data_IF_720598662740
#
_entry.id   IF_720598662740
#
_cell.length_a   1.000
_cell.length_b   1.000
_cell.length_c   1.000
_cell.angle_alpha   90.00
_cell.angle_beta   90.00
_cell.angle_gamma   90.00
#
_symmetry.space_group_name_H-M   'P 1'
#
loop_
_entity.id
_entity.type
_entity.pdbx_description
1 polymer ?
#
# COMPACT_ATOMS: atom_id res chain seq x y z
N UNK A 1 13.45 3.48 -11.97
CA UNK A 1 12.78 3.63 -10.92
C UNK A 1 10.97 4.45 -11.00
N UNK A 2 10.19 3.71 -10.61
CA UNK A 2 8.95 4.17 -10.34
C UNK A 2 8.50 4.50 -8.90
N UNK A 3 8.15 5.47 -8.13
CA UNK A 3 8.02 6.16 -6.84
C UNK A 3 6.37 6.18 -6.76
N UNK A 4 6.50 5.16 -5.22
CA UNK A 4 4.50 4.97 -4.98
C UNK A 4 4.31 5.94 -3.59
N UNK A 5 3.25 6.43 -3.42
CA UNK A 5 3.03 7.18 -2.21
C UNK A 5 1.63 6.35 -1.82
N UNK A 6 1.51 5.89 -1.08
CA UNK A 6 0.25 5.26 0.16
C UNK A 6 0.00 6.05 1.46
N UNK A 7 -1.60 6.53 1.40
CA UNK A 7 -2.08 7.24 2.44
C UNK A 7 -3.62 7.03 2.45
N UNK A 8 -3.77 6.91 4.15
CA UNK A 8 -4.96 6.71 3.72
C UNK A 8 -5.50 8.10 4.90
N UNK A 9 -6.34 8.64 4.09
CA UNK A 9 -6.81 10.28 4.52
C UNK A 9 -7.79 10.79 5.27
N UNK A 10 -8.18 9.31 6.17
CA UNK A 10 -9.19 9.26 6.94
C UNK A 10 -10.72 10.23 7.06
N UNK A 11 -10.90 9.97 5.51
CA UNK A 11 -11.83 11.91 5.00
C UNK A 11 -11.44 12.88 4.81
N UNK A 12 -9.70 13.72 5.11
CA UNK A 12 -9.84 14.49 5.46
C UNK A 12 -9.02 15.20 3.87
N UNK A 13 -8.60 16.51 3.65
CA UNK A 13 -7.91 16.98 2.79
C UNK A 13 -6.82 17.59 2.41
N UNK A 14 -5.80 16.71 3.18
CA UNK A 14 -4.23 17.29 3.34
C UNK A 14 -3.52 17.91 2.02
N UNK A 15 -4.25 18.42 1.20
CA UNK A 15 -3.95 19.06 -0.60
C UNK A 15 -2.20 19.49 0.02
N UNK A 16 -1.66 20.73 0.27
CA UNK A 16 -0.72 20.77 0.75
C UNK A 16 0.61 20.09 1.25
N UNK A 17 0.09 19.01 2.51
CA UNK A 17 0.73 17.76 2.43
C UNK A 17 0.90 17.20 1.08
N UNK A 18 0.32 16.86 0.62
CA UNK A 18 0.01 16.11 -0.34
C UNK A 18 1.00 15.86 -1.47
N UNK A 19 0.59 17.71 -2.05
CA UNK A 19 1.95 17.95 -2.81
C UNK A 19 3.23 18.22 -2.48
N UNK A 20 3.46 18.56 -1.25
CA UNK A 20 4.61 18.77 -1.17
C UNK A 20 5.67 17.18 -0.97
N UNK A 21 4.58 16.57 -0.44
CA UNK A 21 5.02 14.76 -0.39
C UNK A 21 5.61 14.36 -1.49
N UNK A 22 4.49 14.80 -2.41
CA UNK A 22 5.13 14.15 -3.67
C UNK A 22 5.83 14.82 -4.58
N UNK A 23 6.05 16.11 -4.41
CA UNK A 23 7.23 17.02 -4.95
C UNK A 23 9.08 16.40 -4.26
N UNK A 24 9.00 16.51 -3.17
CA UNK A 24 10.08 16.11 -2.36
C UNK A 24 10.30 14.81 -2.80
N UNK A 25 9.53 13.36 -2.99
CA UNK A 25 10.13 12.39 -3.28
C UNK A 25 9.98 12.14 -4.62
N UNK A 26 9.34 12.65 -5.32
CA UNK A 26 9.25 12.90 -6.88
C UNK A 26 8.70 11.26 -6.81
N UNK A 27 7.45 11.54 -6.67
CA UNK A 27 6.45 10.44 -6.27
C UNK A 27 5.30 9.76 -7.77
N UNK A 28 5.34 9.22 -8.28
CA UNK A 28 4.87 8.55 -9.82
C UNK A 28 3.26 8.38 -9.53
N UNK A 29 2.95 7.91 -8.61
CA UNK A 29 1.99 6.96 -8.29
C UNK A 29 1.13 7.36 -6.93
N UNK A 30 0.10 8.29 -6.68
CA UNK A 30 -0.43 8.46 -5.52
C UNK A 30 -1.59 7.33 -5.56
N UNK A 31 -1.99 6.42 -4.07
CA UNK A 31 -2.70 5.90 -3.68
C UNK A 31 -3.06 6.26 -2.65
N UNK A 32 -4.83 6.70 -2.82
CA UNK A 32 -5.28 7.34 -1.45
C UNK A 32 -6.48 6.37 -1.14
N UNK A 33 -7.09 6.06 0.27
CA UNK A 33 -7.84 5.85 0.70
C UNK A 33 -8.74 6.73 1.45
N UNK A 34 -10.03 6.72 1.75
CA UNK A 34 -10.59 7.79 2.24
C UNK A 34 -10.75 8.71 1.90
N UNK A 35 -10.50 8.91 0.92
CA UNK A 35 -10.35 9.91 -0.10
C UNK A 35 -11.78 10.81 -0.28
N UNK A 36 -12.69 10.85 0.36
CA UNK A 36 -13.88 11.55 0.15
C UNK A 36 -14.45 12.96 0.86
N UNK A 37 -13.31 13.41 1.15
CA UNK A 37 -13.16 13.99 2.04
C UNK A 37 -12.11 15.26 0.69
N UNK A 38 -11.34 14.78 0.15
CA UNK A 38 -10.14 15.25 -0.57
C UNK A 38 -10.94 16.45 -1.55
N UNK A 39 -10.18 17.31 -1.89
CA UNK A 39 -10.17 18.56 -2.86
C UNK A 39 -9.19 18.10 -3.91
N UNK A 40 -9.94 17.54 -5.33
CA UNK A 40 -9.38 16.92 -6.16
C UNK A 40 -8.89 17.34 -7.19
N UNK A 41 -9.62 18.75 -7.27
CA UNK A 41 -9.54 19.69 -8.29
C UNK A 41 -7.76 20.44 -7.45
N UNK A 42 -8.05 20.65 -5.86
CA UNK A 42 -7.37 21.76 -5.58
C UNK A 42 -5.53 21.10 -5.65
N UNK A 43 -5.97 19.65 -5.51
CA UNK A 43 -4.78 18.57 -5.48
C UNK A 43 -4.05 18.81 -6.94
N UNK A 44 -4.76 18.28 -8.12
CA UNK A 44 -4.27 18.42 -9.22
C UNK A 44 -4.02 19.69 -9.72
N UNK A 45 -4.28 20.72 -9.22
CA UNK A 45 -3.98 22.27 -9.89
C UNK A 45 -2.40 22.60 -9.12
N UNK A 46 -1.97 21.85 -8.10
CA UNK A 46 -0.82 21.59 -7.28
C UNK A 46 0.10 21.06 -7.82
N UNK A 47 -0.24 19.44 -8.27
CA UNK A 47 0.51 18.57 -9.00
C UNK A 47 1.53 19.38 -10.35
N UNK A 48 0.24 19.86 -10.86
CA UNK A 48 0.47 20.68 -12.24
C UNK A 48 -0.26 19.32 -12.96
N UNK A 49 0.32 19.98 -14.53
CA UNK A 49 -0.96 18.51 -15.72
C UNK A 49 -0.03 17.79 -15.93
N UNK A 50 1.27 17.42 -15.49
CA UNK A 50 1.69 15.90 -15.61
C UNK A 50 0.71 14.74 -15.01
N UNK A 51 0.12 14.67 -13.80
CA UNK A 51 -0.86 14.41 -13.24
C UNK A 51 -2.29 14.24 -13.71
N UNK A 52 -2.59 13.03 -13.70
CA UNK A 52 -4.13 12.16 -13.63
C UNK A 52 -4.88 11.77 -12.84
N UNK A 53 -6.06 11.51 -12.78
CA UNK A 53 -6.74 10.90 -11.98
C UNK A 53 -7.05 9.60 -12.78
N UNK A 54 -6.64 8.67 -12.67
CA UNK A 54 -7.24 7.48 -12.91
C UNK A 54 -8.59 6.91 -12.75
N UNK A 55 -9.26 6.40 -14.04
CA UNK A 55 -10.75 5.87 -13.74
C UNK A 55 -11.33 5.27 -12.30
N UNK A 56 -12.31 5.72 -11.47
CA UNK A 56 -12.59 4.52 -10.83
C UNK A 56 -14.08 4.00 -10.90
N UNK A 57 -13.78 2.88 -11.17
CA UNK A 57 -14.97 1.69 -11.77
C UNK A 57 -15.53 1.16 -10.89
N UNK A 58 -15.45 0.22 -9.59
CA UNK A 58 -16.33 -0.22 -8.34
C UNK A 58 -15.85 0.39 -7.32
N UNK A 59 -14.52 0.26 -7.22
CA UNK A 59 -13.44 0.75 -6.01
C UNK A 59 -13.63 1.74 -5.30
N UNK A 60 -14.37 2.52 -4.67
CA UNK A 60 -14.81 4.10 -4.27
C UNK A 60 -13.95 4.32 -3.04
N UNK A 61 -13.42 3.21 -2.27
CA UNK A 61 -12.69 3.71 -1.46
C UNK A 61 -11.07 3.77 -2.11
N UNK A 62 -10.87 3.93 -2.61
CA UNK A 62 -9.45 3.84 -3.62
C UNK A 62 -9.42 4.99 -4.63
N UNK A 63 -8.34 6.06 -4.94
CA UNK A 63 -8.74 7.59 -5.57
C UNK A 63 -7.11 6.77 -5.92
N UNK A 64 -6.25 6.54 -7.38
CA UNK A 64 -5.03 6.42 -8.13
C UNK A 64 -5.22 8.25 -8.54
N UNK A 65 -4.27 9.02 -8.27
CA UNK A 65 -3.46 9.55 -9.20
C UNK A 65 -1.67 9.14 -9.52
N UNK A 66 -1.55 9.81 -10.65
CA UNK A 66 -0.40 9.03 -11.31
C UNK A 66 0.06 10.02 -12.44
N UNK A 67 1.27 10.30 -12.30
CA UNK A 67 2.13 10.87 -13.80
C UNK A 67 2.39 10.24 -14.80
N UNK A 68 2.40 8.69 -14.36
CA UNK A 68 2.55 7.77 -15.62
C UNK A 68 1.33 8.16 -16.36
N UNK A 69 1.30 8.42 -18.10
CA UNK A 69 0.08 7.58 -18.83
C UNK A 69 -0.66 7.11 -18.38
N UNK A 70 -2.33 7.21 -18.45
CA UNK A 70 -3.40 6.78 -18.39
C UNK A 70 -3.62 5.65 -19.77
N UNK A 71 -2.85 5.75 -20.75
CA UNK A 71 -2.62 5.05 -21.80
C UNK A 71 -1.89 3.36 -21.03
N UNK A 72 -1.26 3.73 -20.16
CA UNK A 72 0.02 2.93 -19.11
C UNK A 72 -0.65 2.21 -18.13
N UNK A 73 -1.77 2.47 -18.22
CA UNK A 73 -2.68 1.86 -17.12
C UNK A 73 -4.31 0.75 -18.15
N UNK A 74 -4.37 -0.17 -17.28
CA UNK A 74 -5.44 -0.95 -17.63
C UNK A 74 -6.30 -1.48 -16.40
N UNK A 75 -7.37 -1.30 -16.23
CA UNK A 75 -8.64 -1.78 -14.86
C UNK A 75 -8.33 -3.44 -15.27
N UNK A 76 -8.40 -4.59 -14.49
CA UNK A 76 -8.32 -5.93 -14.85
C UNK A 76 -9.64 -5.84 -13.61
N UNK A 77 -9.73 -5.46 -12.28
CA UNK A 77 -10.60 -6.08 -11.51
C UNK A 77 -10.88 -5.32 -10.53
N UNK A 78 -12.08 -5.20 -10.59
CA UNK A 78 -12.59 -4.21 -8.86
C UNK A 78 -13.63 -4.81 -8.49
N UNK A 79 -13.39 -4.64 -7.00
CA UNK A 79 -13.91 -4.80 -5.96
C UNK A 79 -14.68 -4.24 -5.12
N UNK A 80 -15.55 -3.96 -3.99
CA UNK A 80 -15.42 -2.97 -3.28
C UNK A 80 -14.47 -1.86 -1.96
N UNK A 81 -13.55 -3.48 -1.76
CA UNK A 81 -12.42 -3.77 -1.27
C UNK A 81 -10.79 -3.27 -1.81
N UNK A 82 -11.02 -3.32 -3.33
CA UNK A 82 -9.77 -3.49 -3.82
C UNK A 82 -10.25 -3.42 -5.22
N UNK A 83 -9.04 -2.86 -5.83
CA UNK A 83 -8.62 -2.23 -7.10
C UNK A 83 -7.32 -2.69 -7.48
N UNK A 84 -7.69 -3.44 -8.44
CA UNK A 84 -6.27 -3.98 -9.28
C UNK A 84 -6.59 -3.83 -10.73
N UNK A 85 -5.14 -3.44 -10.97
CA UNK A 85 -4.75 -2.92 -12.48
C UNK A 85 -3.47 -3.35 -13.16
N UNK A 86 -3.64 -3.73 -14.17
CA UNK A 86 -1.97 -3.56 -14.92
C UNK A 86 -1.62 -2.33 -15.07
N UNK A 87 -0.38 -2.33 -14.87
CA UNK A 87 0.53 -1.10 -15.52
C UNK A 87 1.55 -1.48 -16.63
N UNK A 88 1.35 -1.30 -17.51
CA UNK A 88 2.47 -1.47 -18.55
C UNK A 88 2.99 -0.51 -19.30
N UNK A 89 4.62 -0.34 -19.08
CA UNK A 89 5.28 0.68 -19.84
C UNK A 89 6.01 -0.01 -20.86
N UNK A 90 6.30 1.15 -21.48
CA UNK A 90 7.11 1.07 -22.75
C UNK A 90 8.72 0.09 -22.32
N UNK A 91 8.80 -1.03 -22.93
CA UNK A 91 9.62 -2.20 -23.35
C UNK A 91 9.98 -2.62 -21.75
N UNK A 92 9.32 -2.75 -20.71
CA UNK A 92 9.19 -3.41 -19.37
C UNK A 92 8.21 -4.40 -19.41
N UNK A 93 8.55 -5.20 -18.11
CA UNK A 93 7.18 -6.53 -18.13
C UNK A 93 6.09 -5.71 -17.57
N UNK A 94 4.86 -6.46 -17.79
CA UNK A 94 3.94 -5.68 -16.83
C UNK A 94 3.62 -5.52 -15.28
N UNK A 95 3.56 -4.68 -14.95
CA UNK A 95 2.95 -4.96 -13.08
C UNK A 95 1.63 -4.96 -12.86
N UNK A 96 1.15 -5.86 -11.90
CA UNK A 96 -0.44 -5.75 -11.34
C UNK A 96 -0.19 -5.29 -10.23
N UNK A 97 -1.06 -3.99 -10.44
CA UNK A 97 -0.73 -3.00 -8.77
C UNK A 97 -2.83 -3.67 -8.23
N UNK A 98 -1.99 -3.63 -7.04
CA UNK A 98 -3.66 -4.14 -6.57
C UNK A 98 -3.47 -3.13 -5.16
N UNK A 99 -4.64 -2.28 -5.04
CA UNK A 99 -4.63 -1.10 -4.04
C UNK A 99 -6.08 -1.55 -3.53
N UNK A 100 -5.75 -2.18 -2.29
CA UNK A 100 -6.69 -2.21 -1.35
C UNK A 100 -6.95 -1.34 0.34
N UNK A 101 -8.37 -1.32 0.63
CA UNK A 101 -8.74 -0.42 2.04
C UNK A 101 -9.80 -1.57 2.48
N UNK A 102 -9.44 -2.65 3.34
CA UNK A 102 -10.36 -3.61 4.35
C UNK A 102 -10.67 -2.71 5.14
N UNK A 103 -12.13 -3.24 5.38
CA UNK A 103 -12.54 -2.53 6.76
C UNK A 103 -12.02 -2.44 7.71
N UNK A 104 -12.59 -1.87 8.62
CA UNK A 104 -12.05 -1.79 9.98
C UNK A 104 -12.46 -2.93 11.16
N UNK A 105 -11.26 -3.26 11.85
CA UNK A 105 -12.13 -4.42 13.04
C UNK A 105 -13.37 -3.82 14.12
N UNK A 106 -13.59 -2.63 14.29
CA UNK A 106 -14.26 -1.75 15.06
C UNK A 106 -15.74 -1.59 14.81
N UNK A 107 -15.90 -2.13 13.58
CA UNK A 107 -17.13 -2.49 13.17
C UNK A 107 -17.82 -3.77 12.93
N UNK A 108 -16.94 -4.97 13.90
CA UNK A 108 -17.97 -6.07 14.40
C UNK A 108 -16.85 -7.27 13.34
N UNK A 109 -16.00 -7.03 12.66
CA UNK A 109 -15.10 -7.81 11.74
C UNK A 109 -14.10 -8.49 13.31
N UNK A 110 -14.71 -9.48 13.45
CA UNK A 110 -13.67 -10.77 13.97
C UNK A 110 -12.29 -11.00 12.80
N UNK A 111 -11.48 -11.49 13.53
CA UNK A 111 -10.07 -11.95 13.05
C UNK A 111 -10.21 -12.71 11.98
N UNK A 112 -11.40 -13.61 11.91
CA UNK A 112 -11.38 -14.68 11.19
C UNK A 112 -12.27 -14.15 9.91
N UNK A 113 -13.26 -13.19 9.91
CA UNK A 113 -13.45 -12.26 8.88
C UNK A 113 -12.94 -11.50 8.28
N UNK A 114 -11.87 -11.22 8.89
CA UNK A 114 -10.83 -10.19 8.26
C UNK A 114 -9.82 -11.12 7.82
N UNK A 115 -9.41 -12.12 8.49
CA UNK A 115 -8.60 -13.81 7.14
C UNK A 115 -9.37 -13.81 6.03
N UNK A 116 -10.64 -14.09 5.97
CA UNK A 116 -12.02 -14.79 4.97
C UNK A 116 -11.87 -13.65 3.72
N UNK A 117 -11.54 -12.15 4.27
CA UNK A 117 -11.70 -10.96 3.13
C UNK A 117 -10.02 -11.18 2.54
N UNK A 118 -9.07 -11.43 2.97
CA UNK A 118 -7.67 -11.77 2.97
C UNK A 118 -7.57 -12.72 1.99
N UNK A 119 -8.37 -14.37 1.81
CA UNK A 119 -8.96 -15.08 1.26
C UNK A 119 -9.12 -14.98 -0.24
N UNK A 120 -10.14 -13.65 0.14
CA UNK A 120 -11.35 -13.66 -0.95
C UNK A 120 -9.73 -12.96 -1.84
N UNK A 121 -9.11 -11.52 -1.45
CA UNK A 121 -8.23 -11.12 -2.34
C UNK A 121 -7.25 -11.65 -2.55
N UNK A 122 -6.65 -12.24 -1.97
CA UNK A 122 -5.13 -13.37 -2.30
C UNK A 122 -6.16 -14.25 -3.87
N UNK A 123 -7.31 -14.92 -3.78
CA UNK A 123 -8.01 -15.51 -4.69
C UNK A 123 -7.92 -14.83 -5.83
N UNK A 124 -8.67 -13.72 -6.11
CA UNK A 124 -8.45 -12.62 -6.94
C UNK A 124 -7.73 -12.17 -7.20
N UNK A 125 -6.13 -11.93 -6.37
CA UNK A 125 -5.16 -11.86 -7.60
C UNK A 125 -4.73 -12.92 -8.42
N UNK A 126 -4.72 -14.52 -7.29
CA UNK A 126 -4.24 -15.15 -7.65
C UNK A 126 -4.84 -15.98 -9.28
N UNK A 127 -6.06 -15.67 -9.26
CA UNK A 127 -6.67 -15.91 -10.91
C UNK A 127 -6.56 -14.90 -11.57
N UNK A 128 -6.38 -13.56 -11.59
CA UNK A 128 -5.73 -12.36 -12.35
C UNK A 128 -4.47 -12.87 -12.88
N UNK A 129 -3.15 -13.10 -12.14
CA UNK A 129 -1.96 -13.67 -12.71
C UNK A 129 -1.81 -14.95 -13.21
N UNK A 130 -2.91 -16.01 -12.90
CA UNK A 130 -3.25 -16.80 -13.90
C UNK A 130 -3.87 -16.69 -15.18
N UNK A 131 -4.71 -15.85 -15.55
CA UNK A 131 -5.31 -15.05 -16.80
C UNK A 131 -3.79 -14.41 -17.51
N UNK A 132 -3.29 -13.55 -16.68
CA UNK A 132 -1.89 -12.74 -17.06
C UNK A 132 -1.09 -13.79 -17.50
N UNK A 133 -0.60 -14.68 -17.15
CA UNK A 133 0.20 -15.21 -17.32
C UNK A 133 2.08 -15.38 -16.80
N UNK A 134 1.83 -14.33 -15.20
CA UNK A 134 2.89 -13.62 -14.95
C UNK A 134 2.35 -13.47 -12.91
N UNK A 135 3.21 -13.01 -12.02
CA UNK A 135 3.06 -13.10 -11.24
C UNK A 135 3.93 -12.11 -10.34
N UNK A 136 4.40 -11.02 -11.62
CA UNK A 136 4.63 -9.59 -11.22
C UNK A 136 3.67 -8.90 -10.49
N UNK A 137 2.99 -9.18 -9.13
CA UNK A 137 1.68 -8.35 -8.40
C UNK A 137 2.68 -7.71 -7.14
N UNK A 138 2.39 -6.31 -7.11
CA UNK A 138 2.11 -5.31 -5.85
C UNK A 138 0.93 -5.10 -5.22
N UNK A 139 1.00 -5.59 -4.00
CA UNK A 139 -0.19 -5.25 -3.29
C UNK A 139 0.72 -3.95 -2.03
N UNK A 140 -0.43 -3.16 -2.08
CA UNK A 140 -0.50 -1.88 -1.14
C UNK A 140 -1.79 -1.08 -0.76
N UNK A 141 -1.88 -0.79 0.37
CA UNK A 141 -3.33 -0.18 0.58
C UNK A 141 -3.05 -0.26 1.91
N UNK A 142 -4.45 -0.14 3.02
CA UNK A 142 -4.99 -0.67 4.04
C UNK A 142 -5.31 -1.32 4.24
N UNK A 143 -4.68 -2.57 4.85
CA UNK A 143 -5.09 -3.90 5.32
C UNK A 143 -6.18 -3.66 6.45
N UNK A 144 -5.74 -2.93 7.56
CA UNK A 144 -6.46 -2.44 9.16
C UNK A 144 -6.74 -4.40 9.83
N UNK A 145 -4.96 -4.52 9.25
CA UNK A 145 -4.02 -5.70 10.44
C UNK A 145 -2.24 -5.71 10.06
N UNK A 146 -2.37 -6.05 11.54
CA UNK A 146 -0.85 -6.01 11.37
C UNK A 146 0.28 -7.08 10.92
N UNK A 147 1.09 -6.88 10.27
CA UNK A 147 1.65 -7.88 9.73
C UNK A 147 2.20 -9.79 10.14
N UNK A 148 1.80 -9.82 11.30
CA UNK A 148 1.39 -10.85 11.99
C UNK A 148 -0.05 -11.04 11.97
N UNK A 149 -0.77 -10.55 11.87
CA UNK A 149 -2.03 -11.06 11.96
C UNK A 149 -2.50 -12.13 10.80
N UNK A 150 -3.69 -12.82 11.20
CA UNK A 150 -4.30 -14.03 10.69
C UNK A 150 -3.98 -13.80 8.74
N UNK A 151 -4.92 -12.75 8.46
CA UNK A 151 -5.11 -12.44 7.04
C UNK A 151 -4.19 -11.94 6.51
N UNK A 152 -2.66 -11.86 7.33
CA UNK A 152 -1.31 -11.91 6.64
C UNK A 152 -0.97 -13.14 6.62
N UNK A 153 -0.50 -13.48 7.65
CA UNK A 153 0.35 -14.81 7.72
C UNK A 153 0.05 -16.68 7.35
N UNK A 154 -1.81 -16.45 6.98
CA UNK A 154 -2.33 -18.03 6.64
C UNK A 154 -1.99 -18.39 5.54
N UNK A 155 -2.07 -19.62 4.90
CA UNK A 155 -1.16 -19.49 3.54
C UNK A 155 -2.22 -20.03 2.77
N UNK A 156 -3.72 -19.67 3.47
CA UNK A 156 -4.89 -19.60 2.16
C UNK A 156 -5.57 -17.87 1.89
N UNK A 157 -4.76 -17.48 3.11
CA UNK A 157 -4.98 -15.91 2.66
C UNK A 157 -3.68 -14.89 2.08
N UNK A 158 -3.35 -14.12 2.21
CA UNK A 158 -2.15 -13.41 1.54
C UNK A 158 -0.88 -14.29 1.73
N UNK A 159 -1.02 -15.30 2.62
CA UNK A 159 0.54 -15.99 2.87
C UNK A 159 2.07 -15.71 2.58
N UNK A 160 1.66 -13.99 3.39
CA UNK A 160 2.94 -13.10 4.07
C UNK A 160 4.34 -13.08 4.14
N UNK A 161 4.96 -13.39 4.06
CA UNK A 161 6.12 -14.09 5.20
C UNK A 161 7.26 -12.81 4.96
N UNK A 162 8.01 -12.63 5.86
CA UNK A 162 9.21 -11.70 6.67
C UNK A 162 10.73 -11.58 5.94
N UNK A 163 10.78 -13.06 5.52
CA UNK A 163 11.71 -13.02 5.27
C UNK A 163 11.92 -13.49 3.50
N UNK A 164 13.38 -13.04 2.96
CA UNK A 164 13.22 -13.03 1.13
C UNK A 164 12.91 -14.37 1.11
N UNK A 165 14.46 -14.95 1.22
CA UNK A 165 15.13 -16.45 1.24
C UNK A 165 13.81 -16.96 1.45
N UNK A 166 12.71 -17.38 2.15
CA UNK A 166 11.55 -17.80 2.60
C UNK A 166 10.48 -17.43 0.88
N UNK A 167 10.04 -16.38 0.95
CA UNK A 167 9.78 -15.81 -0.12
C UNK A 167 9.80 -16.49 -1.40
N UNK A 168 11.52 -16.70 -1.76
CA UNK A 168 11.69 -16.80 -2.94
C UNK A 168 11.62 -18.43 -2.88
N UNK A 169 11.16 -19.22 -2.69
CA UNK A 169 10.44 -20.61 -2.66
C UNK A 169 9.11 -20.40 -3.52
N UNK A 170 8.63 -19.05 -3.74
CA UNK A 170 7.20 -19.04 -4.41
C UNK A 170 5.98 -19.40 -3.83
N UNK A 171 5.86 -20.77 -3.31
CA UNK A 171 4.88 -21.71 -2.71
C UNK A 171 5.04 -21.80 -1.39
N UNK A 172 3.93 -21.82 -0.77
CA UNK A 172 3.94 -22.93 0.54
C UNK A 172 2.94 -23.90 0.24
N UNK A 173 3.50 -25.64 0.37
CA UNK A 173 2.03 -26.48 0.54
C UNK A 173 1.86 -26.72 1.80
N UNK A 174 0.91 -26.72 2.41
CA UNK A 174 0.35 -27.48 3.41
C UNK A 174 0.19 -28.90 3.27
N UNK A 175 -0.60 -29.50 4.57
CA UNK A 175 -0.61 -30.97 4.81
C UNK A 175 -2.04 -31.12 4.07
N UNK A 176 -2.00 -32.17 3.13
CA UNK A 176 -2.93 -32.30 2.05
C UNK A 176 -2.41 -31.69 0.83
N UNK A 177 -1.36 -31.24 0.45
CA UNK A 177 -0.63 -30.99 -1.20
C UNK A 177 -0.99 -29.60 -1.82
N UNK A 178 -1.71 -28.68 -1.22
CA UNK A 178 -2.59 -27.73 -1.50
C UNK A 178 -1.00 -26.65 -1.43
N UNK A 179 -0.91 -26.24 -2.55
CA UNK A 179 0.11 -24.95 -2.66
C UNK A 179 -0.49 -24.03 -2.76
N UNK A 180 0.16 -22.87 -1.66
CA UNK A 180 -0.17 -21.34 -1.65
C UNK A 180 0.94 -20.56 -2.63
N UNK A 181 0.67 -19.57 -2.72
CA UNK A 181 1.38 -18.67 -3.67
C UNK A 181 1.65 -17.65 -2.18
N UNK A 182 3.53 -17.11 -2.32
CA UNK A 182 3.36 -15.97 -0.81
C UNK A 182 3.77 -14.79 -1.56
N UNK A 183 3.52 -14.26 -1.14
CA UNK A 183 4.11 -12.40 -0.67
C UNK A 183 5.16 -12.21 -0.20
N UNK A 184 6.14 -11.47 -0.29
CA UNK A 184 7.26 -10.92 0.31
C UNK A 184 6.74 -10.01 1.43
N UNK A 185 6.77 -9.78 2.42
CA UNK A 185 6.42 -8.35 3.38
C UNK A 185 7.47 -7.50 4.03
N UNK A 186 7.78 -6.83 3.32
CA UNK A 186 8.99 -6.05 3.96
C UNK A 186 8.95 -4.89 5.22
N UNK A 187 7.65 -4.85 5.22
CA UNK A 187 6.98 -3.75 6.38
C UNK A 187 7.31 -4.17 7.98
N UNK A 188 7.95 -5.42 7.92
CA UNK A 188 8.32 -5.59 9.36
C UNK A 188 9.19 -5.33 9.83
N UNK A 189 10.52 -4.80 9.09
CA UNK A 189 11.75 -3.63 9.53
C UNK A 189 11.16 -2.43 10.06
N UNK A 190 9.86 -1.99 9.67
CA UNK A 190 9.38 -0.95 9.93
C UNK A 190 8.48 -0.68 11.10
N UNK A 191 8.32 -2.25 11.77
CA UNK A 191 7.24 -2.15 12.73
C UNK A 191 7.85 -2.62 14.10
N UNK A 192 7.80 -1.50 15.15
CA UNK A 192 8.59 -1.38 16.09
C UNK A 192 9.22 0.03 16.97
N UNK A 193 9.88 0.28 17.50
CA UNK A 193 10.67 2.09 18.02
C UNK A 193 11.58 1.59 17.47
N UNK A 194 12.20 0.90 16.45
CA UNK A 194 13.59 1.52 15.50
C UNK A 194 13.56 2.68 14.61
N UNK A 195 14.62 2.71 14.37
CA UNK A 195 15.53 3.83 13.53
C UNK A 195 14.88 5.08 13.54
N UNK A 196 14.39 5.95 14.69
CA UNK A 196 14.16 7.56 14.85
C UNK A 196 13.11 7.55 13.48
N UNK A 197 11.74 6.34 13.32
CA UNK A 197 10.56 6.34 12.64
C UNK A 197 9.72 6.25 13.89
N UNK A 198 8.49 6.17 12.99
CA UNK A 198 7.14 5.81 14.00
C UNK A 198 7.03 4.90 13.97
N UNK A 199 6.37 4.01 15.19
CA UNK A 199 6.70 2.44 15.45
C UNK A 199 5.61 1.67 14.26
N UNK A 200 4.68 2.64 13.70
CA UNK A 200 3.57 1.92 12.60
C UNK A 200 2.82 3.39 11.95
N UNK A 201 2.06 2.93 11.10
CA UNK A 201 1.24 3.91 10.16
C UNK A 201 0.20 4.24 10.72
N UNK A 202 -0.68 3.74 11.65
CA UNK A 202 -2.00 4.17 12.68
C UNK A 202 -1.48 3.87 14.11
N UNK A 203 -2.52 5.07 14.65
CA UNK A 203 -2.10 5.11 15.86
C UNK A 203 -3.61 5.12 16.37
N UNK A 204 -3.91 3.98 17.70
CA UNK A 204 -5.01 3.75 18.38
C UNK A 204 -4.61 3.77 20.01
N UNK A 205 -5.60 4.17 20.81
CA UNK A 205 -5.31 3.95 22.21
C UNK A 205 -6.74 3.82 22.72
N UNK A 206 -6.91 2.60 23.11
CA UNK A 206 -8.20 2.20 23.93
C UNK A 206 -8.31 1.20 24.81
N UNK A 207 -9.18 1.28 25.88
CA UNK A 207 -9.24 0.55 27.57
C UNK A 207 -9.08 -0.82 27.44
N UNK A 208 -9.21 -1.19 26.39
CA UNK A 208 -9.17 -2.76 25.84
C UNK A 208 -7.91 -3.55 26.87
N UNK A 209 -7.89 -4.92 26.87
CA UNK A 209 -6.48 -5.60 27.27
C UNK A 209 -5.91 -5.83 26.41
N UNK A 210 -6.45 -5.58 25.04
CA UNK A 210 -5.41 -5.98 23.72
C UNK A 210 -4.91 -4.80 23.04
N UNK A 211 -4.25 -3.79 23.44
CA UNK A 211 -4.47 -2.66 22.73
C UNK A 211 -2.32 -2.53 22.46
N UNK A 212 -2.04 -2.44 21.32
CA UNK A 212 -0.60 -2.40 20.73
C UNK A 212 -0.05 -0.53 20.65
N UNK A 213 -1.19 0.29 20.73
CA UNK A 213 -1.20 1.84 20.62
C UNK A 213 -1.40 2.27 19.05
N UNK A 214 0.33 1.74 18.74
CA UNK A 214 0.64 1.66 17.07
C UNK A 214 0.32 0.53 16.64
N UNK A 215 0.21 0.21 15.05
CA UNK A 215 -0.39 -0.24 14.41
C UNK A 215 -0.09 -0.21 13.37
N UNK A 216 0.53 -1.03 12.31
CA UNK A 216 0.79 -0.67 10.48
C UNK A 216 0.07 -1.74 9.99
N UNK A 217 -0.73 -0.85 9.88
CA UNK A 217 -1.97 -1.22 8.63
C UNK A 217 -1.96 -1.16 7.56
N UNK A 218 -0.75 0.25 6.81
CA UNK A 218 -0.71 0.45 5.85
C UNK A 218 0.54 -0.09 5.32
N UNK A 219 0.16 -0.88 4.44
CA UNK A 219 1.76 -2.32 4.15
C UNK A 219 1.78 -2.18 2.26
N UNK A 220 2.91 -2.62 1.98
CA UNK A 220 3.23 -2.94 0.92
C UNK A 220 3.42 -4.60 1.12
N UNK A 221 2.89 -5.49 -0.15
CA UNK A 221 3.50 -6.83 -0.19
C UNK A 221 3.93 -6.67 -1.97
N UNK A 222 4.89 -7.63 -1.95
CA UNK A 222 5.47 -8.05 -3.32
C UNK A 222 5.31 -9.36 -3.20
N UNK A 223 4.69 -10.06 -4.73
CA UNK A 223 5.80 -11.32 -4.90
C UNK A 223 6.43 -11.12 -5.19
N UNK A 224 7.07 -12.83 -5.13
CA UNK A 224 8.92 -13.28 -5.01
C UNK A 224 9.60 -12.53 -6.21
N UNK A 225 8.53 -12.29 -7.27
CA UNK A 225 9.25 -11.51 -8.69
C UNK A 225 9.53 -10.44 -8.97
N UNK A 226 9.21 -9.57 -7.74
CA UNK A 226 9.40 -8.54 -7.41
C UNK A 226 10.10 -7.60 -5.76
N UNK A 227 10.69 -9.26 -5.58
CA UNK A 227 11.87 -8.88 -4.52
C UNK A 227 12.86 -7.84 -5.02
N UNK A 228 13.19 -8.40 -5.88
CA UNK A 228 14.93 -7.63 -6.43
C UNK A 228 14.65 -6.31 -6.75
N UNK A 229 13.36 -6.16 -7.50
CA UNK A 229 13.00 -4.61 -7.86
C UNK A 229 12.28 -3.93 -6.87
N UNK A 230 12.10 -4.75 -5.70
CA UNK A 230 11.86 -3.71 -5.01
C UNK A 230 12.81 -2.98 -4.57
N UNK A 231 12.94 -0.89 -3.80
CA UNK A 231 14.21 -0.67 -3.20
C UNK A 231 13.50 -0.64 -1.89
N UNK A 232 14.40 -1.23 -0.77
CA UNK A 232 14.24 -1.16 0.38
C UNK A 232 14.30 0.05 1.15
N UNK A 233 15.17 0.63 0.28
CA UNK A 233 16.03 1.95 1.31
C UNK A 233 14.80 3.01 0.82
N UNK A 234 13.83 2.92 0.00
CA UNK A 234 13.04 4.15 -0.39
C UNK A 234 11.52 3.91 0.72
N UNK A 235 11.47 2.68 1.16
CA UNK A 235 10.05 2.35 1.87
C UNK A 235 10.41 3.01 3.35
N UNK A 236 9.75 3.72 3.65
CA UNK A 236 9.88 4.62 4.56
C UNK A 236 8.23 4.78 5.11
N UNK A 237 7.35 5.09 6.71
CA UNK A 237 6.64 5.92 6.96
C UNK A 237 6.94 7.16 7.04
N UNK A 238 6.09 8.29 6.55
CA UNK A 238 6.78 9.61 7.06
C UNK A 238 6.22 10.31 7.31
N UNK A 239 6.86 10.90 8.79
CA UNK A 239 6.16 11.68 9.80
C UNK A 239 6.50 12.82 9.66
N UNK A 240 6.67 13.43 8.84
CA UNK A 240 6.85 15.14 8.21
C UNK A 240 7.50 15.47 7.11
N UNK A 241 6.72 16.79 6.44
CA UNK A 241 6.88 17.14 5.41
C UNK A 241 7.88 18.33 5.19
N UNK A 242 8.27 19.14 3.92
CA UNK A 242 9.10 20.27 3.92
C UNK A 242 7.56 21.36 3.28
N UNK A 243 7.31 22.18 3.96
CA UNK A 243 6.15 23.33 3.73
C UNK A 243 6.58 24.14 2.30
N UNK A 244 5.83 24.69 1.59
CA UNK A 244 6.09 26.04 0.54
C UNK A 244 7.35 27.05 1.27
N UNK A 245 7.16 27.71 2.55
CA UNK A 245 7.80 28.15 3.01
C UNK A 245 9.33 27.62 3.67
N UNK A 246 9.59 26.61 3.11
CA UNK A 246 11.30 25.49 3.57
C UNK A 246 10.86 25.09 4.76
N UNK A 247 10.13 25.23 5.69
CA UNK A 247 10.26 25.14 7.29
C UNK A 247 9.83 23.33 7.05
N UNK A 248 9.86 22.77 7.84
CA UNK A 248 9.35 21.26 8.34
C UNK A 248 8.56 21.07 9.14
N UNK A 249 7.34 20.50 8.34
CA UNK A 249 5.93 20.70 9.14
C UNK A 249 5.74 18.69 9.58
N UNK A 250 5.62 18.98 10.59
CA UNK A 250 4.95 17.52 11.62
C UNK A 250 3.65 16.88 10.99
N UNK A 251 3.61 15.13 10.50
CA UNK A 251 2.53 14.83 10.49
C UNK A 251 2.07 14.33 12.02
N UNK A 252 2.84 14.43 13.35
CA UNK A 252 2.56 14.08 14.37
C UNK A 252 2.62 15.23 15.35
N UNK A 253 1.68 15.16 16.23
CA UNK A 253 1.26 16.45 17.53
C UNK A 253 2.69 16.28 18.12
N UNK A 254 2.87 16.88 19.07
CA UNK A 254 3.82 17.05 20.39
C UNK A 254 3.70 16.13 21.30
N UNK A 255 2.42 15.03 21.32
CA UNK A 255 2.74 14.05 21.77
C UNK A 255 3.21 12.55 20.91
N UNK A 256 3.71 12.58 19.53
CA UNK A 256 4.50 11.90 18.69
C UNK A 256 3.21 10.89 18.30
N UNK A 257 1.83 11.42 17.93
CA UNK A 257 0.78 9.91 17.39
C UNK A 257 0.54 11.33 16.64
N UNK A 258 0.08 10.60 15.43
CA UNK A 258 -0.90 11.22 14.42
C UNK A 258 -1.39 12.67 14.58
N UNK A 259 -1.63 13.11 13.53
CA UNK A 259 -2.32 14.86 13.71
C UNK A 259 -3.76 14.66 12.91
N UNK A 260 -4.94 14.39 13.50
CA UNK A 260 -5.85 13.68 13.22
C UNK A 260 -6.64 14.57 12.19
N UNK A 261 -6.57 16.10 12.18
CA UNK A 261 -7.03 17.15 11.42
C UNK A 261 -6.09 16.80 10.04
N UNK A 262 -4.76 16.47 10.28
CA UNK A 262 -4.67 16.05 8.70
C UNK A 262 -4.38 14.81 8.00
N UNK A 263 -4.48 13.34 8.77
CA UNK A 263 -5.11 12.06 9.40
C UNK A 263 -4.69 11.37 10.26
N UNK A 264 -5.29 10.72 10.77
CA UNK A 264 -5.01 9.58 11.44
C UNK A 264 -4.16 8.52 10.92
N UNK A 265 -3.73 8.55 10.04
CA UNK A 265 -2.94 7.63 9.69
C UNK A 265 -1.32 8.34 8.72
N UNK A 266 -0.45 7.50 8.90
CA UNK A 266 1.18 8.27 8.14
C UNK A 266 1.11 7.94 6.60
N UNK A 267 1.63 8.41 6.24
CA UNK A 267 1.71 7.98 4.86
C UNK A 267 2.71 7.04 4.46
N UNK A 268 2.92 6.14 3.52
CA UNK A 268 3.81 5.23 3.06
C UNK A 268 4.26 5.44 1.64
N UNK A 269 5.73 5.17 1.39
CA UNK A 269 6.64 5.74 0.40
C UNK A 269 6.84 4.41 0.40
N UNK A 270 7.25 4.18 -1.27
CA UNK A 270 7.95 3.16 -1.92
C UNK A 270 8.43 3.23 -3.31
N UNK A 271 9.51 2.65 -3.48
CA UNK A 271 10.48 2.62 -5.28
C UNK A 271 10.24 1.02 -5.44
N UNK A 272 10.05 1.48 -6.94
CA UNK A 272 9.83 -0.23 -7.16
C UNK A 272 10.63 0.25 -8.62
N UNK A 273 11.77 -0.74 -9.30
CA UNK A 273 12.24 -0.89 -10.59
C UNK A 273 11.19 -1.53 -11.62
N UNK A 274 11.09 -0.51 -12.76
CA UNK A 274 10.00 -1.15 -14.04
C UNK A 274 10.76 -1.41 -14.88
N UNK A 275 12.50 -1.04 -14.97
CA UNK A 275 12.82 -1.24 -16.02
C UNK A 275 13.25 -3.07 -16.46
N UNK A 276 13.07 -3.44 -18.05
CA UNK A 276 13.85 -4.51 -18.24
C UNK A 276 14.78 -4.64 -17.32
N UNK A 277 15.17 -5.67 -17.13
CA UNK A 277 16.51 -6.25 -16.29
C UNK A 277 17.33 -6.51 -18.08
N UNK A 278 18.15 -5.67 -18.07
CA UNK A 278 19.15 -6.49 -19.51
C UNK A 278 19.78 -7.75 -19.40
N UNK A 279 19.14 -8.57 -19.51
CA UNK A 279 19.88 -9.95 -19.53
C UNK A 279 21.24 -9.80 -20.11
N UNK A 280 22.59 -9.73 -19.26
CA UNK A 280 23.69 -9.92 -19.88
C UNK A 280 24.45 -11.28 -20.67
#
# INVERSE_FOLDING_TARGET
MASFLFWNLAGNSPVEALACITRQHDTDVLILAEWGGLDTQALLAELGTAYALLPILLCRKILLISRIPSSCWTPIRDTKDMTLRALQLPGAPELLVAAVHLPSRLRNNSPANQAALCETIAGSITTTENERQHTRTLLVGDLNQNPHDPGLVHATALNAVMAKSIARQQTRTLRGGRSYRMFFNPMWHLYGDALDQPPGSYYYRTNEIDCLFWHLFDQVLVRPDLIDDLDVDTLEILAQYPAPSGETVSLLTASGIPHRAISDHLPLRFGLRLEATETI
#
